data_IF_060122704107
#
_entry.id   IF_060122704107
#
_cell.length_a   1.000
_cell.length_b   1.000
_cell.length_c   1.000
_cell.angle_alpha   90.00
_cell.angle_beta   90.00
_cell.angle_gamma   90.00
#
_symmetry.space_group_name_H-M   'P 1'
#
loop_
_entity.id
_entity.type
_entity.pdbx_description
1 polymer ?
#
# COMPACT_ATOMS: atom_id res chain seq x y z
N UNK A 1 -49.71 59.01 -74.50
CA UNK A 1 -49.39 59.30 -73.81
C UNK A 1 -50.30 60.22 -72.49
N UNK A 2 -50.27 59.20 -71.76
CA UNK A 2 -51.46 59.64 -69.83
C UNK A 2 -50.32 58.68 -69.19
N UNK A 3 -49.98 59.69 -68.06
CA UNK A 3 -49.26 59.40 -67.13
C UNK A 3 -50.04 58.60 -65.58
N UNK A 4 -50.15 57.81 -65.12
CA UNK A 4 -50.88 57.15 -64.12
C UNK A 4 -50.27 57.29 -62.77
N UNK A 5 -50.66 57.94 -61.86
CA UNK A 5 -50.29 58.94 -60.70
C UNK A 5 -50.26 57.53 -59.68
N UNK A 6 -48.90 57.05 -59.30
CA UNK A 6 -48.93 56.01 -58.29
C UNK A 6 -49.65 56.61 -56.82
N UNK A 7 -50.73 56.24 -56.64
CA UNK A 7 -51.26 56.16 -55.00
C UNK A 7 -50.59 55.62 -53.89
N UNK A 8 -49.77 56.04 -53.06
CA UNK A 8 -49.01 55.35 -51.90
C UNK A 8 -50.40 54.60 -50.94
N UNK A 9 -49.76 53.66 -50.67
CA UNK A 9 -50.75 52.69 -50.01
C UNK A 9 -50.10 53.47 -48.43
N UNK A 10 -51.43 53.30 -47.33
CA UNK A 10 -51.33 53.47 -45.84
C UNK A 10 -51.12 52.40 -45.16
N UNK A 11 -49.87 52.60 -44.63
CA UNK A 11 -49.67 51.03 -43.55
C UNK A 11 -50.57 51.03 -42.64
N UNK A 12 -50.55 50.17 -42.69
CA UNK A 12 -51.67 49.55 -41.55
C UNK A 12 -51.15 49.11 -40.38
N UNK A 13 -51.89 50.06 -38.68
CA UNK A 13 -51.55 49.36 -37.53
C UNK A 13 -51.58 48.07 -37.11
N UNK A 14 -50.47 47.59 -36.73
CA UNK A 14 -50.24 46.31 -36.03
C UNK A 14 -51.85 45.68 -35.19
N UNK A 15 -52.53 44.58 -35.28
CA UNK A 15 -53.32 44.36 -34.40
C UNK A 15 -52.57 44.05 -32.82
N UNK A 16 -53.41 44.77 -31.86
CA UNK A 16 -52.73 44.26 -30.31
C UNK A 16 -53.05 42.81 -30.16
N UNK A 17 -52.13 41.93 -30.03
CA UNK A 17 -52.16 40.81 -30.16
C UNK A 17 -52.82 40.33 -28.76
N UNK A 18 -54.29 39.17 -29.04
CA UNK A 18 -55.03 38.95 -27.35
C UNK A 18 -54.02 38.47 -26.29
N UNK A 19 -54.42 38.87 -25.10
CA UNK A 19 -53.28 38.10 -23.71
C UNK A 19 -53.56 36.51 -23.54
N UNK A 20 -52.39 36.24 -23.75
CA UNK A 20 -52.14 34.51 -23.59
C UNK A 20 -52.40 34.73 -22.22
N UNK A 21 -54.05 34.09 -22.00
CA UNK A 21 -54.45 33.61 -20.79
C UNK A 21 -53.69 32.58 -19.81
N UNK A 22 -52.84 33.04 -18.88
CA UNK A 22 -51.68 31.54 -18.56
C UNK A 22 -52.33 30.49 -17.67
N UNK A 23 -51.33 29.62 -18.31
CA UNK A 23 -51.85 28.19 -17.99
C UNK A 23 -51.52 27.66 -16.40
N UNK A 24 -50.38 28.79 -16.24
CA UNK A 24 -49.96 28.57 -14.56
C UNK A 24 -50.19 27.76 -13.33
N UNK A 25 -51.83 27.80 -13.37
CA UNK A 25 -53.04 27.35 -12.42
C UNK A 25 -52.91 26.36 -12.33
N UNK A 26 -53.23 25.45 -13.67
CA UNK A 26 -53.35 24.36 -14.45
C UNK A 26 -51.88 23.35 -14.56
N UNK A 27 -50.82 24.07 -15.04
CA UNK A 27 -49.70 23.37 -14.56
C UNK A 27 -49.37 23.75 -13.23
N UNK A 28 -49.49 24.24 -12.08
CA UNK A 28 -49.58 23.87 -10.93
C UNK A 28 -49.76 22.63 -10.18
N UNK A 29 -51.37 22.81 -10.81
CA UNK A 29 -52.41 21.53 -10.28
C UNK A 29 -51.48 20.37 -10.88
N UNK A 30 -51.70 19.93 -11.72
CA UNK A 30 -50.80 18.65 -12.28
C UNK A 30 -48.58 18.52 -11.99
N UNK A 31 -48.68 19.73 -11.38
CA UNK A 31 -47.19 19.57 -11.33
C UNK A 31 -47.14 18.98 -9.69
N UNK A 32 -48.18 19.56 -8.74
CA UNK A 32 -47.98 18.91 -7.82
C UNK A 32 -48.19 17.36 -7.12
N UNK A 33 -48.68 16.75 -7.75
CA UNK A 33 -48.76 15.26 -7.84
C UNK A 33 -47.87 14.65 -8.66
N UNK A 34 -47.04 14.90 -9.37
CA UNK A 34 -45.93 14.70 -9.95
C UNK A 34 -44.67 14.82 -9.17
N UNK A 35 -44.51 15.77 -8.49
CA UNK A 35 -43.37 16.54 -7.55
C UNK A 35 -43.39 15.69 -6.04
N UNK A 36 -45.09 15.17 -5.84
CA UNK A 36 -44.94 14.19 -4.69
C UNK A 36 -44.73 13.23 -4.61
N UNK A 37 -45.16 12.35 -5.96
CA UNK A 37 -44.46 11.10 -6.78
C UNK A 37 -42.94 10.92 -6.30
N UNK A 38 -42.47 12.06 -7.25
CA UNK A 38 -40.95 11.75 -7.67
C UNK A 38 -40.50 11.82 -5.86
N UNK A 39 -40.87 12.63 -5.09
CA UNK A 39 -40.09 13.04 -3.58
C UNK A 39 -40.57 11.59 -3.25
N UNK A 40 -41.45 10.63 -3.07
CA UNK A 40 -41.92 9.63 -2.82
C UNK A 40 -41.05 8.31 -3.09
N UNK A 41 -40.78 8.57 -4.41
CA UNK A 41 -39.93 7.51 -4.93
C UNK A 41 -38.50 8.08 -4.60
N UNK A 42 -37.73 8.93 -4.37
CA UNK A 42 -36.51 9.35 -3.89
C UNK A 42 -36.02 8.63 -2.41
N UNK A 43 -37.36 9.21 -1.41
CA UNK A 43 -37.13 8.45 -0.30
C UNK A 43 -37.00 6.83 0.02
N UNK A 44 -37.75 6.26 -1.21
CA UNK A 44 -38.15 5.01 -0.98
C UNK A 44 -36.77 4.08 -1.11
N UNK A 45 -36.26 4.83 -2.71
CA UNK A 45 -34.86 4.53 -3.50
C UNK A 45 -33.87 4.72 -1.86
N UNK A 46 -33.30 6.21 -1.29
CA UNK A 46 -32.88 6.36 -0.53
C UNK A 46 -32.63 5.09 0.34
N UNK A 47 -33.86 4.94 1.30
CA UNK A 47 -34.53 3.86 2.23
C UNK A 47 -33.54 2.80 2.08
N UNK A 48 -34.40 2.21 0.80
CA UNK A 48 -33.81 0.84 0.33
C UNK A 48 -32.21 0.71 -0.08
N UNK A 49 -31.61 1.64 -0.50
CA UNK A 49 -30.10 1.87 -0.70
C UNK A 49 -29.62 1.69 0.87
N UNK A 50 -29.88 2.68 1.67
CA UNK A 50 -29.27 2.10 3.26
C UNK A 50 -29.78 1.26 3.68
N UNK A 51 -30.75 0.48 3.42
CA UNK A 51 -30.77 -0.99 3.66
C UNK A 51 -30.08 -1.81 3.03
N UNK A 52 -29.60 -2.16 1.80
CA UNK A 52 -28.52 -2.60 1.05
C UNK A 52 -27.11 -2.47 1.66
N UNK A 53 -26.88 -1.57 1.97
CA UNK A 53 -25.11 -0.58 2.36
C UNK A 53 -25.56 -1.28 3.54
N UNK A 54 -26.00 -1.46 4.65
CA UNK A 54 -26.04 -1.91 5.87
C UNK A 54 -25.98 -3.53 5.92
N UNK A 55 -26.81 -3.84 4.94
CA UNK A 55 -27.09 -5.31 4.88
C UNK A 55 -25.55 -6.57 3.98
N UNK A 56 -24.79 -5.13 2.84
CA UNK A 56 -23.27 -5.35 2.80
C UNK A 56 -22.31 -5.42 3.71
N UNK A 57 -22.57 -4.67 4.86
CA UNK A 57 -21.95 -4.67 6.01
C UNK A 57 -22.11 -5.69 6.90
N UNK A 58 -23.13 -6.26 6.96
CA UNK A 58 -23.07 -7.13 8.09
C UNK A 58 -23.19 -8.60 7.33
N UNK A 59 -23.27 -8.69 6.43
CA UNK A 59 -22.85 -9.94 4.76
C UNK A 59 -20.99 -9.84 5.15
N UNK A 60 -20.74 -8.79 4.77
CA UNK A 60 -19.04 -8.53 4.85
C UNK A 60 -18.26 -9.20 6.63
N UNK A 61 -19.30 -8.56 7.73
CA UNK A 61 -18.73 -8.52 9.10
C UNK A 61 -18.87 -10.39 9.32
N UNK A 62 -20.15 -11.07 9.02
CA UNK A 62 -20.49 -12.49 9.42
C UNK A 62 -19.41 -13.72 8.25
N UNK A 63 -18.29 -12.87 7.51
CA UNK A 63 -17.41 -13.52 7.43
C UNK A 63 -16.44 -13.13 7.40
N UNK A 64 -16.38 -12.17 8.05
CA UNK A 64 -14.58 -11.80 8.60
C UNK A 64 -14.40 -12.21 9.88
N UNK A 65 -15.78 -12.47 10.63
CA UNK A 65 -15.78 -13.38 12.02
C UNK A 65 -15.13 -15.02 12.13
N UNK A 66 -15.71 -15.42 10.66
CA UNK A 66 -15.59 -16.54 10.29
C UNK A 66 -13.65 -17.50 9.96
N UNK A 67 -13.02 -15.82 9.45
CA UNK A 67 -12.18 -16.14 9.22
C UNK A 67 -10.85 -16.88 10.19
N UNK A 68 -10.38 -17.66 9.45
CA UNK A 68 -9.08 -18.60 10.52
C UNK A 68 -7.95 -17.77 10.95
N UNK A 69 -7.50 -17.68 12.28
CA UNK A 69 -6.91 -17.17 12.82
C UNK A 69 -7.24 -16.14 14.22
N UNK A 70 -8.71 -16.08 13.61
CA UNK A 70 -9.76 -15.25 14.51
C UNK A 70 -10.28 -15.52 16.04
N UNK A 71 -10.43 -17.22 15.79
CA UNK A 71 -11.13 -17.66 17.42
C UNK A 71 -10.05 -17.83 17.87
N UNK A 72 -9.57 -16.63 19.37
CA UNK A 72 -8.86 -17.13 20.30
C UNK A 72 -9.18 -18.03 21.30
N UNK A 73 -8.42 -19.20 22.12
CA UNK A 73 -8.66 -20.58 22.13
C UNK A 73 -9.48 -20.67 23.26
N UNK A 74 -9.86 -19.66 23.44
CA UNK A 74 -11.41 -19.39 24.85
C UNK A 74 -12.66 -18.50 24.43
N UNK A 75 -12.41 -18.26 23.18
CA UNK A 75 -13.95 -17.66 23.27
C UNK A 75 -14.60 -17.43 21.46
N UNK A 76 -15.64 -18.13 21.34
CA UNK A 76 -16.34 -17.88 20.52
C UNK A 76 -16.27 -16.80 19.35
N UNK A 77 -16.23 -16.60 18.15
CA UNK A 77 -16.17 -15.98 16.71
C UNK A 77 -17.22 -14.47 17.40
N UNK A 78 -18.37 -14.66 18.11
CA UNK A 78 -19.10 -13.91 18.38
C UNK A 78 -19.13 -12.84 19.67
N UNK A 79 -18.08 -13.45 20.40
CA UNK A 79 -17.93 -12.68 21.49
C UNK A 79 -17.27 -11.61 21.85
N UNK A 80 -16.11 -10.61 21.02
CA UNK A 80 -15.58 -9.48 21.14
C UNK A 80 -16.30 -8.80 20.05
N UNK A 81 -17.55 -9.09 19.85
CA UNK A 81 -18.43 -8.05 18.91
C UNK A 81 -19.53 -7.46 20.28
N UNK A 82 -20.20 -6.50 20.32
CA UNK A 82 -21.16 -5.79 21.26
C UNK A 82 -22.29 -6.89 21.26
N UNK A 83 -22.69 -7.37 22.05
CA UNK A 83 -23.60 -8.85 22.10
C UNK A 83 -25.20 -7.60 21.82
N UNK A 84 -25.48 -6.35 22.14
CA UNK A 84 -26.53 -5.97 21.60
C UNK A 84 -26.40 -5.76 19.93
N UNK A 85 -25.53 -5.85 19.16
CA UNK A 85 -25.46 -5.62 17.53
C UNK A 85 -25.91 -7.00 16.99
N UNK A 86 -25.81 -8.06 17.32
CA UNK A 86 -27.00 -9.05 16.58
C UNK A 86 -28.40 -8.95 17.50
N UNK A 87 -28.68 -8.76 18.75
CA UNK A 87 -29.94 -8.45 19.16
C UNK A 87 -30.36 -6.46 18.58
N UNK A 88 -29.49 -5.90 17.83
CA UNK A 88 -29.71 -4.82 17.23
C UNK A 88 -30.46 -5.01 16.08
N UNK A 89 -29.23 -6.22 15.24
CA UNK A 89 -29.46 -6.72 13.68
C UNK A 89 -31.15 -6.69 13.85
N UNK A 90 -31.95 -6.05 12.90
CA UNK A 90 -33.05 -5.98 13.51
C UNK A 90 -33.50 -7.08 12.69
N UNK A 91 -34.81 -7.81 13.53
CA UNK A 91 -35.47 -9.18 13.37
C UNK A 91 -35.79 -9.84 11.69
N UNK A 92 -34.78 -9.55 10.65
CA UNK A 92 -34.92 -9.94 8.97
C UNK A 92 -33.69 -9.95 8.37
N UNK A 93 -32.67 -9.97 9.45
CA UNK A 93 -31.18 -10.41 8.63
C UNK A 93 -30.61 -11.96 9.12
N UNK A 94 -30.99 -12.56 8.47
CA UNK A 94 -30.18 -14.04 8.24
C UNK A 94 -29.21 -14.21 7.85
N UNK A 95 -28.15 -14.33 8.51
CA UNK A 95 -26.67 -14.32 8.25
C UNK A 95 -26.19 -16.01 8.34
N UNK A 96 -25.45 -15.64 7.29
CA UNK A 96 -25.13 -17.39 6.94
C UNK A 96 -23.76 -17.14 5.79
N UNK A 97 -22.64 -18.74 6.22
CA UNK A 97 -21.51 -18.71 5.67
C UNK A 97 -22.03 -19.99 4.39
N UNK A 98 -21.96 -19.80 2.86
CA UNK A 98 -21.75 -20.77 2.10
C UNK A 98 -20.62 -20.37 1.29
N UNK A 99 -19.59 -21.86 1.29
CA UNK A 99 -18.76 -22.12 0.08
C UNK A 99 -19.12 -21.90 -1.51
N UNK A 100 -18.68 -21.17 -2.11
CA UNK A 100 -19.12 -20.72 -3.59
C UNK A 100 -18.27 -22.36 -4.53
N UNK A 101 -19.34 -23.24 -5.34
CA UNK A 101 -18.32 -24.12 -6.37
C UNK A 101 -17.71 -23.16 -7.16
N UNK A 102 -16.27 -23.37 -7.46
CA UNK A 102 -15.43 -23.15 -8.42
C UNK A 102 -16.01 -22.69 -9.84
N UNK A 103 -16.99 -22.79 -10.54
CA UNK A 103 -17.42 -21.97 -11.79
C UNK A 103 -17.65 -20.70 -11.31
N UNK A 104 -17.47 -19.97 -10.59
CA UNK A 104 -17.58 -18.25 -10.32
C UNK A 104 -16.70 -17.57 -10.30
N UNK A 105 -15.18 -18.60 -10.31
CA UNK A 105 -13.83 -17.50 -10.31
C UNK A 105 -13.43 -17.35 -11.95
N UNK A 106 -13.85 -18.18 -12.64
CA UNK A 106 -13.62 -18.22 -14.09
C UNK A 106 -14.81 -17.57 -14.50
N UNK A 107 -15.87 -17.04 -14.14
CA UNK A 107 -16.74 -16.91 -14.73
C UNK A 107 -16.83 -15.13 -14.00
N UNK A 108 -16.00 -14.21 -12.83
CA UNK A 108 -15.49 -13.71 -12.44
C UNK A 108 -14.40 -12.83 -13.45
N UNK A 109 -13.30 -13.54 -14.09
CA UNK A 109 -12.26 -13.59 -14.64
C UNK A 109 -13.22 -13.24 -16.22
N UNK A 110 -14.21 -13.33 -16.70
CA UNK A 110 -14.60 -13.93 -18.08
C UNK A 110 -15.75 -12.80 -17.93
N UNK A 111 -16.62 -12.27 -16.55
CA UNK A 111 -17.45 -11.76 -16.74
C UNK A 111 -17.01 -10.05 -16.50
N UNK A 112 -16.43 -9.92 -15.82
CA UNK A 112 -16.14 -8.94 -15.44
C UNK A 112 -14.78 -8.16 -15.78
N UNK A 113 -14.04 -9.01 -17.07
CA UNK A 113 -12.80 -7.96 -17.53
C UNK A 113 -11.83 -7.90 -16.43
N UNK A 114 -11.15 -8.53 -15.65
CA UNK A 114 -9.92 -8.46 -15.63
C UNK A 114 -8.68 -8.88 -16.99
N UNK A 115 -9.13 -8.53 -18.13
CA UNK A 115 -8.29 -8.26 -18.79
C UNK A 115 -7.67 -6.80 -18.43
N UNK A 116 -7.51 -6.30 -17.49
CA UNK A 116 -6.33 -5.66 -16.97
C UNK A 116 -5.30 -6.26 -17.16
N UNK A 117 -4.19 -5.55 -18.01
CA UNK A 117 -2.64 -6.01 -18.71
C UNK A 117 -2.07 -5.91 -16.80
N UNK A 118 -3.01 -6.90 -16.19
CA UNK A 118 -1.65 -7.56 -14.97
C UNK A 118 -0.38 -8.39 -15.92
N UNK A 119 0.33 -7.01 -16.04
CA UNK A 119 1.49 -7.75 -16.16
C UNK A 119 1.90 -9.13 -15.79
N UNK A 120 1.46 -10.17 -15.64
CA UNK A 120 1.96 -11.59 -15.96
C UNK A 120 3.05 -10.99 -16.51
N UNK A 121 4.18 -11.11 -15.64
CA UNK A 121 5.55 -11.07 -16.42
C UNK A 121 5.94 -12.38 -16.48
N UNK A 122 6.54 -13.10 -17.27
CA UNK A 122 6.92 -14.32 -17.98
C UNK A 122 7.04 -15.36 -16.30
N UNK A 123 6.12 -15.69 -16.38
CA UNK A 123 6.12 -16.63 -15.47
C UNK A 123 6.88 -17.92 -15.54
N UNK A 124 8.34 -17.46 -14.75
CA UNK A 124 9.24 -18.54 -14.82
C UNK A 124 8.79 -19.90 -14.69
N UNK A 125 9.47 -20.72 -16.00
CA UNK A 125 9.13 -21.86 -16.58
C UNK A 125 7.90 -22.38 -17.74
N UNK A 126 6.84 -21.28 -17.84
CA UNK A 126 6.07 -21.61 -18.54
C UNK A 126 6.48 -21.69 -20.09
N UNK A 127 7.77 -21.27 -20.23
CA UNK A 127 8.04 -21.57 -21.59
C UNK A 127 9.23 -22.47 -21.65
N UNK A 128 9.56 -23.26 -20.62
CA UNK A 128 10.93 -24.17 -20.41
C UNK A 128 10.06 -25.63 -20.80
N UNK A 129 11.37 -26.13 -21.28
CA UNK A 129 10.60 -27.61 -22.03
C UNK A 129 11.13 -28.56 -20.43
N UNK A 130 10.27 -29.69 -20.68
CA UNK A 130 10.60 -30.64 -19.80
C UNK A 130 12.03 -31.09 -19.85
N UNK A 131 12.82 -31.48 -18.40
CA UNK A 131 11.96 -31.40 -17.60
C UNK A 131 12.08 -30.63 -16.50
N UNK A 132 12.21 -29.43 -16.41
CA UNK A 132 11.91 -27.98 -15.76
C UNK A 132 10.33 -27.93 -15.76
N UNK A 133 10.27 -27.97 -14.44
CA UNK A 133 8.76 -27.41 -13.64
C UNK A 133 8.76 -26.15 -13.88
N UNK A 134 7.08 -25.37 -14.04
CA UNK A 134 7.05 -23.71 -13.84
C UNK A 134 6.94 -24.01 -12.31
N UNK A 135 6.97 -22.33 -11.93
CA UNK A 135 6.76 -22.10 -10.61
C UNK A 135 5.43 -22.59 -10.60
N UNK A 136 5.14 -22.80 -9.17
CA UNK A 136 4.22 -23.64 -8.79
C UNK A 136 3.52 -23.13 -7.58
N UNK A 137 2.16 -22.80 -7.50
CA UNK A 137 1.50 -21.76 -5.98
C UNK A 137 0.83 -23.40 -5.64
N UNK A 138 1.85 -22.94 -4.43
CA UNK A 138 1.16 -23.93 -3.26
C UNK A 138 -0.67 -23.67 -3.39
N UNK A 139 -1.18 -24.92 -3.98
CA UNK A 139 -2.94 -24.70 -3.68
C UNK A 139 -3.58 -25.20 -2.41
N UNK A 140 -2.65 -25.51 -1.24
CA UNK A 140 -3.05 -25.59 -0.25
C UNK A 140 -3.28 -24.52 0.92
N UNK A 141 -2.50 -23.20 0.29
CA UNK A 141 -1.92 -21.97 1.06
C UNK A 141 -2.85 -20.65 0.03
N UNK A 142 -2.90 -21.12 -1.01
CA UNK A 142 -3.44 -20.14 -2.24
C UNK A 142 -3.94 -20.77 -3.47
N UNK A 143 -5.21 -21.47 -3.33
CA UNK A 143 -6.22 -21.57 -4.24
C UNK A 143 -7.85 -20.74 -4.34
N UNK A 144 -7.82 -19.65 -4.78
CA UNK A 144 -8.87 -19.30 -4.91
C UNK A 144 -10.33 -19.71 -5.22
N UNK A 145 -10.06 -20.98 -5.54
CA UNK A 145 -11.52 -21.77 -5.93
C UNK A 145 -11.81 -22.78 -4.69
N UNK A 146 -11.00 -22.83 -3.46
CA UNK A 146 -11.06 -24.09 -2.51
C UNK A 146 -11.71 -22.68 -1.18
N UNK A 147 -10.75 -21.56 -1.31
CA UNK A 147 -10.24 -20.74 -0.13
C UNK A 147 -11.06 -19.84 -0.33
N UNK A 148 -12.42 -19.68 -1.13
CA UNK A 148 -13.37 -18.29 -1.31
C UNK A 148 -14.81 -18.75 0.04
N UNK A 149 -15.02 -17.96 0.59
CA UNK A 149 -16.34 -17.61 1.44
C UNK A 149 -16.88 -16.88 1.31
N UNK A 150 -18.39 -17.00 1.05
CA UNK A 150 -19.34 -16.02 0.91
C UNK A 150 -20.23 -15.69 2.49
N UNK A 151 -20.30 -14.50 2.78
CA UNK A 151 -20.81 -14.33 3.83
C UNK A 151 -22.36 -13.60 3.30
N UNK A 152 -23.82 -14.18 3.86
CA UNK A 152 -24.92 -13.58 3.25
C UNK A 152 -25.86 -12.90 3.92
N UNK A 153 -26.71 -11.83 3.67
CA UNK A 153 -27.73 -11.38 4.80
C UNK A 153 -28.47 -11.01 3.75
N UNK A 154 -29.73 -11.43 4.43
CA UNK A 154 -31.32 -11.07 3.73
C UNK A 154 -31.81 -9.85 4.85
N UNK A 155 -32.59 -9.09 4.12
CA UNK A 155 -33.58 -8.24 4.74
C UNK A 155 -34.90 -7.93 4.34
N UNK A 156 -36.14 -8.08 4.77
CA UNK A 156 -37.51 -7.82 4.50
C UNK A 156 -38.14 -6.76 5.36
N UNK A 157 -38.24 -5.80 4.28
CA UNK A 157 -39.09 -4.62 4.99
C UNK A 157 -40.06 -3.65 3.61
N UNK A 158 -41.12 -3.11 4.53
CA UNK A 158 -41.68 -2.18 3.84
C UNK A 158 -41.68 -0.88 3.18
N UNK A 159 -41.90 -0.35 1.77
CA UNK A 159 -41.37 1.02 2.05
C UNK A 159 -42.21 1.68 2.48
N UNK A 160 -41.44 3.13 3.05
CA UNK A 160 -41.99 3.90 3.83
C UNK A 160 -42.98 4.81 3.32
N UNK A 161 -43.19 5.48 2.23
CA UNK A 161 -43.81 5.99 1.77
C UNK A 161 -44.89 5.25 0.54
N UNK A 162 -44.41 4.02 0.03
CA UNK A 162 -45.50 3.06 -0.71
C UNK A 162 -46.01 1.81 -0.68
N UNK A 163 -46.50 2.30 0.68
CA UNK A 163 -46.47 0.72 1.27
C UNK A 163 -47.25 -0.18 0.44
N UNK A 164 -48.66 0.52 -0.47
CA UNK A 164 -49.34 -0.49 -0.96
C UNK A 164 -48.52 -1.53 -2.24
N UNK A 165 -47.61 -1.18 -2.51
CA UNK A 165 -46.52 -1.60 -3.38
C UNK A 165 -46.08 -3.00 -2.71
N UNK A 166 -46.10 -3.46 -1.08
CA UNK A 166 -45.76 -4.50 -0.66
C UNK A 166 -44.59 -4.27 -0.23
N UNK A 167 -43.70 -5.98 0.37
CA UNK A 167 -42.53 -5.75 1.09
C UNK A 167 -41.37 -5.55 -0.12
N UNK A 168 -40.22 -4.81 0.22
CA UNK A 168 -38.79 -5.39 -0.73
C UNK A 168 -38.35 -6.23 -0.05
N UNK A 169 -37.39 -7.36 -0.66
CA UNK A 169 -36.44 -7.92 -0.37
C UNK A 169 -35.34 -7.94 -0.75
N UNK A 170 -33.91 -7.33 0.35
CA UNK A 170 -32.47 -7.49 -0.45
C UNK A 170 -32.18 -8.92 -0.28
N UNK A 171 -31.01 -9.49 -0.51
CA UNK A 171 -30.11 -9.96 -0.71
C UNK A 171 -28.53 -9.07 -0.48
N UNK A 172 -28.12 -9.07 0.17
CA UNK A 172 -26.75 -8.94 0.40
C UNK A 172 -25.67 -10.03 0.25
N UNK A 173 -24.34 -10.18 -0.15
CA UNK A 173 -23.28 -11.02 -0.79
C UNK A 173 -22.38 -10.19 -0.42
N UNK A 174 -21.42 -10.84 0.35
CA UNK A 174 -19.37 -10.51 0.33
C UNK A 174 -19.11 -11.53 0.33
N UNK A 175 -17.73 -11.72 -0.63
CA UNK A 175 -16.91 -12.73 -0.79
C UNK A 175 -15.46 -12.70 -0.04
N UNK A 176 -14.79 -13.06 0.63
CA UNK A 176 -13.24 -13.32 1.33
C UNK A 176 -12.87 -14.10 1.11
N UNK A 177 -11.66 -14.39 0.14
CA UNK A 177 -10.84 -14.94 0.27
C UNK A 177 -10.16 -15.46 2.01
N UNK A 178 -10.50 -16.95 2.32
CA UNK A 178 -10.10 -17.57 3.56
C UNK A 178 -9.08 -18.84 3.20
N UNK A 179 -7.98 -18.45 3.88
CA UNK A 179 -7.03 -19.86 4.14
C UNK A 179 -5.78 -18.83 5.18
N UNK A 180 -4.68 -20.32 5.50
CA UNK A 180 -3.62 -20.15 6.53
C UNK A 180 -3.00 -19.10 6.33
N UNK A 181 -3.33 -17.62 5.53
CA UNK A 181 -2.13 -16.68 5.22
C UNK A 181 -1.78 -16.19 6.90
N UNK A 182 -1.15 -17.07 7.48
CA UNK A 182 -0.28 -17.11 8.60
C UNK A 182 1.41 -16.38 7.76
N UNK A 183 2.13 -15.51 8.83
CA UNK A 183 3.49 -15.66 8.67
C UNK A 183 3.99 -17.07 8.77
N UNK A 184 3.91 -17.83 9.55
CA UNK A 184 4.60 -19.16 9.60
C UNK A 184 4.10 -19.98 8.45
N UNK A 185 2.45 -20.11 7.80
CA UNK A 185 2.27 -20.77 6.70
C UNK A 185 2.71 -20.28 5.75
N UNK A 186 3.02 -18.88 5.67
CA UNK A 186 3.76 -18.69 4.03
C UNK A 186 5.51 -19.24 3.86
N UNK A 187 6.18 -19.65 5.19
CA UNK A 187 7.22 -19.72 5.27
C UNK A 187 8.00 -18.18 5.59
N UNK A 188 7.52 -17.41 6.23
CA UNK A 188 8.16 -16.22 6.28
C UNK A 188 8.54 -15.99 8.02
N UNK A 189 9.40 -15.57 8.41
CA UNK A 189 9.84 -16.01 9.80
C UNK A 189 9.44 -14.36 10.67
N UNK A 190 9.61 -13.32 10.04
CA UNK A 190 9.59 -11.71 9.95
C UNK A 190 9.03 -11.27 9.43
N UNK A 191 8.03 -9.76 9.85
CA UNK A 191 7.69 -8.56 8.59
C UNK A 191 8.81 -8.65 7.60
N UNK A 192 9.87 -8.13 8.07
CA UNK A 192 11.17 -8.20 6.92
C UNK A 192 11.79 -9.33 6.00
N UNK A 193 11.11 -10.53 6.14
CA UNK A 193 10.92 -11.63 5.23
C UNK A 193 10.25 -11.14 3.79
N UNK A 194 10.86 -10.77 2.49
CA UNK A 194 10.50 -10.28 1.34
C UNK A 194 10.23 -11.31 0.35
N UNK A 195 10.10 -12.17 1.04
CA UNK A 195 9.82 -13.69 0.41
C UNK A 195 8.69 -14.39 1.34
N UNK A 196 7.69 -14.86 0.41
CA UNK A 196 6.76 -16.46 1.28
C UNK A 196 7.27 -17.48 0.58
N UNK A 197 8.53 -18.34 1.14
CA UNK A 197 8.94 -19.51 0.72
C UNK A 197 7.93 -20.59 0.19
N UNK A 198 7.06 -20.48 1.06
CA UNK A 198 5.76 -22.04 1.07
C UNK A 198 4.88 -21.39 -0.28
N UNK A 199 4.87 -20.29 -0.43
CA UNK A 199 3.67 -20.11 -1.06
C UNK A 199 3.76 -20.46 -2.78
N UNK A 200 5.35 -20.56 -2.80
CA UNK A 200 5.85 -20.60 -4.19
C UNK A 200 6.63 -21.86 -4.00
N UNK A 201 6.34 -22.75 -4.88
CA UNK A 201 7.31 -24.14 -5.07
C UNK A 201 8.32 -23.84 -6.06
N UNK A 202 9.43 -23.38 -5.98
CA UNK A 202 10.34 -23.24 -6.93
C UNK A 202 10.80 -24.12 -7.60
N UNK A 203 10.92 -24.04 -8.88
CA UNK A 203 11.19 -25.56 -9.54
C UNK A 203 12.34 -25.98 -9.41
N UNK A 204 12.61 -27.26 -9.06
CA UNK A 204 13.74 -27.95 -9.25
C UNK A 204 13.87 -28.22 -10.67
N UNK A 205 15.43 -27.64 -11.05
CA UNK A 205 15.67 -27.46 -12.34
C UNK A 205 16.77 -28.17 -12.53
N UNK A 206 17.04 -29.70 -13.05
CA UNK A 206 18.34 -29.78 -13.55
C UNK A 206 19.07 -29.07 -14.34
N UNK A 207 18.77 -28.25 -14.73
CA UNK A 207 19.50 -27.38 -15.54
C UNK A 207 20.44 -26.17 -14.58
N UNK A 208 21.73 -26.16 -14.57
CA UNK A 208 22.51 -25.87 -13.64
C UNK A 208 22.81 -23.81 -14.35
N UNK A 209 21.89 -23.70 -15.72
CA UNK A 209 22.12 -22.81 -15.93
C UNK A 209 20.83 -21.86 -15.49
N UNK A 210 20.10 -21.98 -14.31
CA UNK A 210 18.69 -21.08 -14.05
C UNK A 210 19.84 -20.51 -12.58
N UNK A 211 20.47 -21.66 -11.58
CA UNK A 211 21.15 -21.03 -10.66
C UNK A 211 22.26 -19.08 -11.46
N UNK A 212 22.74 -19.99 -12.36
CA UNK A 212 23.64 -18.40 -13.26
C UNK A 212 23.02 -17.66 -13.74
N UNK A 213 21.50 -18.04 -14.20
CA UNK A 213 20.96 -16.72 -14.43
C UNK A 213 20.22 -15.72 -13.35
N UNK A 214 20.12 -17.05 -11.84
CA UNK A 214 19.73 -15.74 -10.99
C UNK A 214 20.69 -15.18 -10.12
N UNK A 215 22.05 -16.07 -10.13
CA UNK A 215 23.33 -15.32 -9.76
C UNK A 215 23.87 -14.14 -10.52
N UNK A 216 23.54 -13.95 -12.40
CA UNK A 216 23.49 -12.77 -12.99
C UNK A 216 22.34 -12.13 -12.87
N UNK A 217 21.33 -12.64 -12.01
CA UNK A 217 20.14 -11.41 -12.17
C UNK A 217 20.72 -10.57 -10.84
N UNK A 218 21.10 -10.85 -9.62
CA UNK A 218 21.69 -10.44 -8.18
C UNK A 218 23.27 -9.43 -8.91
N UNK A 219 23.59 -10.48 -9.59
CA UNK A 219 25.12 -9.37 -10.30
C UNK A 219 25.10 -8.33 -10.70
N UNK A 220 23.80 -8.39 -11.70
CA UNK A 220 23.27 -7.05 -12.24
C UNK A 220 22.97 -6.14 -11.43
N UNK A 221 21.98 -6.33 -10.49
CA UNK A 221 21.93 -5.51 -9.00
C UNK A 221 23.28 -5.07 -8.55
N UNK A 222 24.04 -5.91 -8.22
CA UNK A 222 25.44 -5.73 -7.36
C UNK A 222 26.46 -4.84 -8.10
N UNK A 223 26.56 -5.14 -9.46
CA UNK A 223 26.98 -3.99 -10.19
C UNK A 223 26.64 -3.21 -11.67
N UNK A 224 25.31 -2.99 -10.59
CA UNK A 224 24.54 -1.91 -11.74
C UNK A 224 25.72 -0.70 -12.15
N UNK A 225 25.37 -0.21 -13.05
CA UNK A 225 26.01 1.08 -13.26
C UNK A 225 26.11 2.42 -12.68
N UNK A 226 25.06 2.42 -11.36
CA UNK A 226 24.84 3.12 -10.47
C UNK A 226 25.24 3.21 -9.11
N UNK A 227 26.24 1.71 -8.91
CA UNK A 227 26.66 1.11 -7.58
C UNK A 227 27.73 1.85 -7.31
N UNK A 228 28.37 2.89 -8.52
CA UNK A 228 29.49 3.50 -8.11
C UNK A 228 29.09 4.59 -7.01
N UNK A 229 28.04 5.20 -8.06
CA UNK A 229 27.40 6.19 -6.58
C UNK A 229 26.66 6.05 -5.46
N UNK A 230 26.17 4.86 -5.47
CA UNK A 230 25.93 4.61 -4.31
C UNK A 230 27.04 3.94 -3.02
N UNK A 231 28.55 3.54 -4.00
CA UNK A 231 29.34 3.07 -3.11
C UNK A 231 29.98 3.70 -2.23
N UNK A 232 30.19 4.87 -2.08
CA UNK A 232 29.92 5.96 -0.70
C UNK A 232 28.86 5.89 0.31
N UNK A 233 27.89 5.31 -0.10
CA UNK A 233 26.35 5.01 1.04
C UNK A 233 26.55 3.69 1.60
N UNK A 234 27.35 2.62 0.81
CA UNK A 234 27.07 1.25 0.95
C UNK A 234 28.20 0.70 1.45
N UNK A 235 29.07 1.10 1.32
CA UNK A 235 31.01 0.90 1.55
C UNK A 235 31.65 1.71 1.28
N UNK A 236 31.99 2.05 2.44
CA UNK A 236 33.42 3.12 2.69
C UNK A 236 34.92 1.96 2.73
N UNK A 237 35.46 2.26 1.85
CA UNK A 237 36.57 1.12 1.95
C UNK A 237 37.59 1.22 3.25
N UNK A 238 37.35 2.83 3.89
CA UNK A 238 38.32 3.47 4.80
C UNK A 238 37.53 2.80 6.46
N UNK A 239 35.98 2.45 6.18
CA UNK A 239 35.52 2.15 7.32
C UNK A 239 35.27 0.79 7.28
N UNK A 240 35.68 0.19 6.27
CA UNK A 240 36.28 -1.71 6.14
C UNK A 240 37.52 -1.71 6.88
N UNK A 241 38.50 -1.07 6.21
CA UNK A 241 39.86 -1.22 6.38
C UNK A 241 40.29 -0.72 8.48
N UNK A 242 39.47 0.64 8.84
CA UNK A 242 39.94 0.43 10.56
C UNK A 242 39.04 -0.35 11.16
N UNK A 243 37.66 -0.95 10.49
CA UNK A 243 37.27 -1.89 11.40
C UNK A 243 38.15 -3.27 11.58
N UNK A 244 38.52 -3.81 10.32
CA UNK A 244 39.21 -4.94 9.70
C UNK A 244 40.77 -4.80 10.92
N UNK A 245 41.05 -3.66 11.16
CA UNK A 245 42.30 -3.83 12.00
C UNK A 245 41.95 -3.61 13.08
N UNK A 246 40.87 -2.97 13.98
CA UNK A 246 40.44 -3.39 15.37
C UNK A 246 39.14 -3.96 15.60
N UNK A 247 38.92 -5.27 15.60
CA UNK A 247 38.19 -6.12 15.49
C UNK A 247 37.79 -6.22 16.78
N UNK A 248 38.13 -5.77 18.25
CA UNK A 248 38.42 -6.01 19.35
C UNK A 248 37.81 -4.52 20.33
N UNK A 249 37.68 -3.69 19.16
CA UNK A 249 37.71 -2.10 19.69
C UNK A 249 36.03 -1.86 19.63
N UNK A 250 35.53 -1.90 20.54
CA UNK A 250 34.25 -1.80 20.76
C UNK A 250 33.48 -0.23 19.93
N UNK A 251 33.96 0.70 20.64
CA UNK A 251 33.78 2.10 19.81
C UNK A 251 34.37 2.69 18.48
N UNK A 252 35.30 1.18 17.64
CA UNK A 252 35.06 1.23 16.27
C UNK A 252 34.20 0.19 15.38
N UNK A 253 34.28 -1.14 16.51
CA UNK A 253 32.92 -2.21 16.01
C UNK A 253 31.19 -1.60 15.51
N UNK A 254 31.18 -1.26 16.66
CA UNK A 254 30.01 -0.81 16.95
C UNK A 254 29.06 0.87 15.77
N UNK A 255 29.66 1.55 15.24
CA UNK A 255 29.66 2.22 14.69
C UNK A 255 29.15 1.79 13.18
N UNK A 256 28.04 2.50 12.64
CA UNK A 256 27.32 1.43 11.71
C UNK A 256 27.59 2.25 10.22
N UNK A 257 27.66 1.73 9.21
CA UNK A 257 27.40 1.99 7.90
C UNK A 257 25.88 2.68 7.64
N UNK A 258 24.94 2.03 8.40
CA UNK A 258 23.18 2.04 7.56
C UNK A 258 23.07 3.31 7.77
N UNK A 259 23.36 4.62 7.17
CA UNK A 259 22.97 5.64 7.79
C UNK A 259 21.56 6.27 7.10
N UNK A 260 21.29 5.45 6.11
CA UNK A 260 19.92 5.37 5.54
C UNK A 260 18.95 5.03 6.73
N UNK A 261 19.03 3.95 7.56
CA UNK A 261 18.35 3.26 7.92
C UNK A 261 18.77 4.22 9.78
N UNK A 262 19.59 4.48 9.47
CA UNK A 262 19.88 5.33 10.67
C UNK A 262 19.27 6.94 10.87
N UNK A 263 19.12 7.66 10.17
CA UNK A 263 19.03 9.06 9.58
C UNK A 263 18.17 9.55 8.33
N UNK A 264 17.43 8.44 7.81
CA UNK A 264 16.87 8.37 7.32
C UNK A 264 15.14 8.01 6.75
N UNK A 265 15.13 7.31 7.91
CA UNK A 265 13.79 5.94 8.30
C UNK A 265 12.52 6.88 8.11
N UNK A 266 11.75 6.56 7.20
CA UNK A 266 10.32 6.73 7.43
C UNK A 266 9.41 5.78 8.60
N UNK A 267 9.71 5.78 9.79
CA UNK A 267 9.11 4.78 10.66
C UNK A 267 7.67 3.84 10.14
N UNK A 268 7.66 2.78 10.39
CA UNK A 268 6.62 1.93 10.45
C UNK A 268 5.28 2.69 10.39
N UNK A 269 4.53 2.78 9.23
CA UNK A 269 3.29 3.25 9.30
C UNK A 269 2.75 2.59 7.89
N UNK A 270 1.11 2.02 8.09
CA UNK A 270 0.20 1.49 7.61
C UNK A 270 -1.03 2.37 7.55
N UNK A 271 -0.97 3.40 6.59
CA UNK A 271 -2.38 4.01 6.87
C UNK A 271 -2.24 4.72 5.02
N UNK A 272 -4.11 4.38 4.63
CA UNK A 272 -4.09 4.93 3.04
C UNK A 272 -4.21 6.08 2.79
N UNK A 273 -4.43 6.97 4.27
CA UNK A 273 -4.98 8.84 4.21
C UNK A 273 -3.86 9.33 3.54
N UNK A 274 -4.28 10.23 2.74
CA UNK A 274 -3.36 10.67 1.42
C UNK A 274 -2.29 11.91 2.81
N UNK A 275 -3.46 12.86 3.53
CA UNK A 275 -2.63 13.67 4.01
C UNK A 275 -1.94 12.62 5.01
N UNK A 276 -2.17 12.37 6.21
CA UNK A 276 -1.31 11.50 6.74
C UNK A 276 0.02 10.92 5.77
N UNK A 277 -0.01 9.96 4.84
CA UNK A 277 1.12 10.06 3.90
C UNK A 277 1.89 11.42 3.69
N UNK A 278 1.21 11.90 3.01
CA UNK A 278 2.29 13.31 2.26
C UNK A 278 2.56 14.35 3.70
N UNK A 279 2.03 14.50 4.89
CA UNK A 279 3.08 14.91 6.12
C UNK A 279 4.00 14.10 6.31
N UNK A 280 4.55 12.61 6.27
CA UNK A 280 5.13 11.86 6.45
C UNK A 280 6.01 11.80 5.77
N UNK A 281 5.83 12.14 4.42
CA UNK A 281 7.00 11.86 3.12
C UNK A 281 7.39 13.84 3.37
N UNK A 282 7.00 14.59 3.82
CA UNK A 282 7.40 15.72 3.97
C UNK A 282 8.38 16.09 4.95
N UNK A 283 7.89 15.55 6.48
CA UNK A 283 9.03 14.90 7.58
C UNK A 283 10.06 14.42 6.92
N UNK A 284 10.26 13.53 6.59
CA UNK A 284 11.38 13.05 5.36
C UNK A 284 12.39 13.57 4.58
N UNK A 285 11.47 14.39 4.25
CA UNK A 285 12.14 15.24 3.03
C UNK A 285 12.92 16.89 3.79
N UNK A 286 12.12 16.88 4.99
CA UNK A 286 12.83 18.09 6.07
C UNK A 286 13.98 17.25 6.75
N UNK A 287 14.17 16.27 6.80
CA UNK A 287 15.37 15.30 7.60
C UNK A 287 16.19 15.13 6.71
N UNK A 288 15.82 14.82 5.67
CA UNK A 288 16.85 14.69 4.57
C UNK A 288 17.98 15.97 4.41
N UNK A 289 16.67 17.21 3.94
CA UNK A 289 17.30 18.25 3.89
C UNK A 289 18.11 19.18 4.89
N UNK A 290 17.54 18.80 6.08
CA UNK A 290 17.90 19.63 7.33
C UNK A 290 17.18 20.90 7.41
N UNK A 291 15.85 20.77 7.03
CA UNK A 291 14.69 21.54 7.42
C UNK A 291 13.99 21.74 8.42
N UNK A 292 13.60 22.69 8.84
CA UNK A 292 12.52 22.91 9.86
C UNK A 292 12.90 22.46 11.22
N UNK A 293 14.98 22.99 11.44
CA UNK A 293 15.15 22.54 12.38
C UNK A 293 16.10 21.58 12.44
N UNK A 294 15.82 20.59 11.87
CA UNK A 294 16.74 19.14 11.87
C UNK A 294 17.75 19.46 11.02
N UNK A 295 18.89 18.28 11.74
CA UNK A 295 20.54 18.36 11.13
C UNK A 295 19.64 17.08 9.77
N UNK A 296 20.40 17.98 8.44
CA UNK A 296 20.47 17.14 7.61
C UNK A 296 21.41 15.57 7.47
N UNK A 297 20.37 14.87 6.71
CA UNK A 297 21.54 13.07 6.83
C UNK A 297 22.46 13.97 6.48
N UNK A 298 22.96 14.58 5.40
CA UNK A 298 24.79 14.71 5.22
C UNK A 298 25.27 15.04 6.06
N UNK A 299 24.66 16.16 7.43
CA UNK A 299 25.60 16.40 8.10
C UNK A 299 25.36 15.64 9.25
N UNK A 300 24.80 15.32 9.44
CA UNK A 300 24.48 13.75 10.41
C UNK A 300 25.65 12.61 9.97
N UNK A 301 25.74 12.31 8.74
CA UNK A 301 26.85 11.04 8.29
C UNK A 301 28.50 11.90 8.56
N UNK A 302 28.31 13.04 8.40
CA UNK A 302 29.91 14.12 8.63
C UNK A 302 29.86 14.05 10.09
N UNK A 303 28.83 13.84 11.29
CA UNK A 303 29.45 13.54 12.74
C UNK A 303 29.45 12.61 12.78
N UNK A 304 28.81 11.57 12.28
CA UNK A 304 29.33 10.32 12.33
C UNK A 304 30.71 9.60 12.01
N UNK A 305 31.14 10.15 11.09
CA UNK A 305 32.51 9.89 9.86
C UNK A 305 33.47 10.37 11.39
N UNK A 306 33.03 11.71 11.31
CA UNK A 306 33.98 12.52 12.22
C UNK A 306 34.39 11.62 13.82
N UNK A 307 33.30 11.58 14.61
CA UNK A 307 33.56 10.76 15.15
C UNK A 307 34.28 9.43 15.56
N UNK A 308 33.79 8.86 14.24
CA UNK A 308 34.55 7.36 13.91
C UNK A 308 36.06 7.34 13.75
N UNK A 309 36.72 8.70 13.13
CA UNK A 309 38.19 8.92 12.99
C UNK A 309 38.72 9.26 14.40
N UNK A 310 37.91 9.92 15.31
CA UNK A 310 38.34 10.55 16.41
C UNK A 310 38.53 8.45 17.03
N UNK A 311 37.60 8.19 17.33
CA UNK A 311 37.64 6.99 17.92
C UNK A 311 39.05 6.07 17.41
N UNK A 312 39.20 6.00 15.81
CA UNK A 312 40.37 5.57 15.29
C UNK A 312 41.67 6.03 15.77
N UNK A 313 41.82 7.37 15.93
CA UNK A 313 43.02 8.44 16.33
C UNK A 313 43.16 7.87 17.62
N UNK A 314 42.09 7.64 18.60
CA UNK A 314 42.65 7.94 19.94
C UNK A 314 42.67 6.25 19.94
N UNK A 315 42.50 4.77 19.31
CA UNK A 315 43.30 3.60 19.83
C UNK A 315 44.80 3.90 18.86
N UNK A 316 45.13 4.35 18.31
CA UNK A 316 46.14 4.74 17.39
C UNK A 316 47.27 5.10 18.33
N UNK A 317 46.39 6.12 18.99
CA UNK A 317 47.16 6.70 19.78
C UNK A 317 47.83 5.47 21.43
N UNK A 318 46.63 4.84 21.67
CA UNK A 318 46.67 4.01 22.81
C UNK A 318 47.93 3.14 22.40
N UNK A 319 48.32 2.86 21.37
CA UNK A 319 48.92 1.44 21.00
C UNK A 319 50.30 2.10 20.63
N UNK A 320 50.19 3.59 20.60
CA UNK A 320 51.94 4.46 20.10
C UNK A 320 52.26 4.32 21.52
N UNK A 321 51.65 4.78 22.41
CA UNK A 321 51.68 4.73 23.88
C UNK A 321 51.57 3.57 25.00
N UNK A 322 51.59 2.01 24.01
CA UNK A 322 51.07 1.15 24.86
C UNK A 322 52.80 0.49 25.70
N UNK A 323 52.77 -0.40 26.44
CA UNK A 323 53.68 -0.66 27.41
C UNK A 323 53.71 -2.33 27.44
N UNK A 324 55.23 -2.63 27.04
CA UNK A 324 56.19 -2.22 26.07
C UNK A 324 55.60 -1.09 24.58
N UNK A 325 56.87 -0.73 24.51
CA UNK A 325 56.47 0.18 23.83
C UNK A 325 56.66 -0.19 22.33
N UNK A 326 56.03 -0.28 20.87
CA UNK A 326 55.89 -0.52 19.84
C UNK A 326 57.58 -0.52 19.36
N UNK A 327 57.43 -1.32 18.34
CA UNK A 327 59.23 -1.16 17.57
C UNK A 327 59.31 0.17 16.84
N UNK A 328 60.13 0.59 16.47
CA UNK A 328 60.41 1.95 16.03
C UNK A 328 59.71 1.93 14.59
N UNK A 329 59.89 0.72 13.83
CA UNK A 329 59.16 1.21 12.69
C UNK A 329 57.48 1.73 12.65
N UNK A 330 56.93 0.67 13.71
CA UNK A 330 55.79 0.06 14.34
C UNK A 330 55.11 2.02 14.37
N UNK A 331 56.34 2.46 15.52
CA UNK A 331 56.16 3.79 15.89
C UNK A 331 55.61 4.96 15.25
N UNK A 332 56.67 4.61 13.75
CA UNK A 332 56.92 5.88 12.78
C UNK A 332 55.29 5.23 11.53
N UNK A 333 54.85 4.20 11.51
CA UNK A 333 53.63 3.97 10.73
C UNK A 333 52.60 4.39 11.38
N UNK A 334 52.56 4.34 12.81
CA UNK A 334 51.27 4.54 13.16
C UNK A 334 51.13 6.33 13.41
N UNK A 335 52.48 6.91 13.61
CA UNK A 335 52.65 8.64 13.05
C UNK A 335 51.79 8.74 11.93
N UNK A 336 52.48 8.06 10.79
CA UNK A 336 51.78 8.48 9.60
C UNK A 336 50.36 8.39 9.36
N UNK A 337 50.18 7.81 10.12
CA UNK A 337 48.66 7.07 10.01
C UNK A 337 48.08 7.87 10.73
N UNK A 338 48.37 8.48 11.95
CA UNK A 338 47.89 9.36 12.97
C UNK A 338 47.59 10.90 11.93
N UNK A 339 48.54 11.25 11.44
CA UNK A 339 48.84 11.81 10.44
C UNK A 339 48.10 12.46 9.48
N UNK A 340 47.47 10.94 8.79
CA UNK A 340 46.56 11.14 7.74
C UNK A 340 45.02 11.32 8.22
N UNK A 341 45.14 10.81 9.23
CA UNK A 341 43.45 10.79 9.97
C UNK A 341 43.59 12.27 10.79
N UNK A 342 44.34 13.10 11.21
CA UNK A 342 44.35 14.71 11.22
C UNK A 342 43.55 15.30 10.06
N UNK A 343 44.57 15.26 8.73
CA UNK A 343 43.75 15.81 7.36
C UNK A 343 42.76 15.37 7.04
N UNK A 344 41.82 14.18 7.62
CA UNK A 344 40.54 13.94 7.34
C UNK A 344 39.51 14.65 8.11
N UNK A 345 40.32 14.82 9.22
CA UNK A 345 39.42 15.55 10.47
C UNK A 345 39.43 17.04 10.35
N UNK A 346 39.88 17.29 9.70
CA UNK A 346 40.39 18.81 9.50
C UNK A 346 39.24 19.21 8.24
N UNK A 347 39.34 18.45 7.17
CA UNK A 347 37.75 17.76 6.15
C UNK A 347 36.83 18.09 7.00
N UNK A 348 36.97 17.80 7.94
CA UNK A 348 35.45 17.13 8.28
C UNK A 348 35.10 18.30 9.78
N UNK A 349 36.07 19.19 10.07
CA UNK A 349 35.50 20.49 11.20
C UNK A 349 33.92 21.12 10.75
N UNK A 350 33.92 21.75 9.56
CA UNK A 350 33.37 23.02 8.90
C UNK A 350 31.91 21.88 8.91
N UNK A 351 30.92 22.76 9.14
CA UNK A 351 29.49 22.03 8.54
C UNK A 351 29.34 22.56 7.40
N UNK A 352 28.55 21.34 6.81
CA UNK A 352 27.90 21.41 5.08
C UNK A 352 26.97 22.57 5.03
N UNK A 353 27.45 23.59 3.92
CA UNK A 353 26.97 24.42 3.55
C UNK A 353 25.35 24.07 3.32
#
# INVERSE_FOLDING_TARGET
>A
MHAALFRPARAARPAARPPRRGLSTLEMVLALPILLAVMALLINFGTVASWKVRGLSVARHQLWSQREGRTGSTFPATQYWPQGYLAAAPPAVGAGVGGWPTTSLNAIEQAHGARLPVGRGPSVGDTVAPPAQPFLVNQDLLDPARNMLEGHATVARDYPLLKRLGPYRLRAAGQLFNGPWTFPALGAQDNDDFRAPDLFTVPATPDPSYAQRYIQAVARIYYAPFQADLRPLDRDDEFLYWKQRFPLVPAIQGRGHDFIGRFAWLGSFCDLDPVGIQSRVDLLVDRIRGTNGQTSVAENMRLEFKGFFEDVKQELENLLNATPPPPPNVQSQLRQEIQALDAELALLQDPLN
#
